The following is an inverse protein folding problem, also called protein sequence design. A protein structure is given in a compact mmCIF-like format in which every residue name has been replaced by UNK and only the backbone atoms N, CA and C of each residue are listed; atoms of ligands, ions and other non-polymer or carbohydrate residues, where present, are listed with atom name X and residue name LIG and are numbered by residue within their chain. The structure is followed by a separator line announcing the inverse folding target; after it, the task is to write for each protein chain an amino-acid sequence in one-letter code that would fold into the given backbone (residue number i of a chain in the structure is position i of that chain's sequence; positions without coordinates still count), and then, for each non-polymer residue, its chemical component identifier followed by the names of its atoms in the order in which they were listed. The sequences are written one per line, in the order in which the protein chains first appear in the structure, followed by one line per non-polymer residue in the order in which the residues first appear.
data_IF_710564168740
#
_entry.id   IF_710564168740
#
_cell.length_a   1.000
_cell.length_b   1.000
_cell.length_c   1.000
_cell.angle_alpha   90.00
_cell.angle_beta   90.00
_cell.angle_gamma   90.00
#
_symmetry.space_group_name_H-M   'P 1'
#
loop_
_entity.id
_entity.type
_entity.pdbx_description
1 polymer ?
#
# COMPACT_ATOMS: atom_id res chain seq x y z
N UNK A 1 32.75 -73.71 -3.03
CA UNK A 1 31.23 -74.15 -3.19
C UNK A 1 30.09 -73.11 -3.25
N UNK A 2 30.55 -72.23 -4.19
CA UNK A 2 29.76 -71.01 -4.13
C UNK A 2 29.35 -70.27 -5.33
N UNK A 3 28.66 -71.37 -6.10
CA UNK A 3 28.21 -70.61 -7.60
C UNK A 3 26.81 -71.82 -7.78
N UNK A 4 25.89 -72.16 -6.91
CA UNK A 4 24.82 -72.37 -7.68
C UNK A 4 23.22 -71.55 -6.98
N UNK A 5 22.63 -71.06 -7.99
CA UNK A 5 21.51 -69.80 -7.81
C UNK A 5 21.90 -68.35 -7.76
N UNK A 6 22.68 -67.67 -8.99
CA UNK A 6 23.09 -66.41 -9.28
C UNK A 6 20.71 -65.97 -9.45
N UNK A 7 19.84 -66.87 -9.73
CA UNK A 7 18.69 -66.50 -9.90
C UNK A 7 17.92 -66.43 -8.66
N UNK A 8 18.78 -66.76 -7.43
CA UNK A 8 17.84 -66.22 -5.67
C UNK A 8 18.74 -65.37 -5.49
N UNK A 9 19.62 -64.51 -5.83
CA UNK A 9 20.57 -63.65 -5.33
C UNK A 9 19.51 -62.29 -6.29
N UNK A 10 19.47 -62.53 -7.71
CA UNK A 10 18.91 -61.78 -8.15
C UNK A 10 17.16 -61.53 -7.68
N UNK A 11 16.26 -62.92 -7.12
CA UNK A 11 15.43 -62.01 -6.46
C UNK A 11 15.71 -61.33 -5.63
N UNK A 12 16.72 -62.08 -4.47
CA UNK A 12 16.27 -61.27 -3.02
C UNK A 12 17.00 -59.83 -3.71
N UNK A 13 17.63 -59.81 -4.12
CA UNK A 13 17.68 -57.94 -4.96
C UNK A 13 16.49 -57.50 -5.01
N UNK A 14 16.00 -58.04 -5.86
CA UNK A 14 14.41 -57.30 -6.70
C UNK A 14 13.88 -57.10 -5.50
N UNK A 15 13.48 -58.08 -4.73
CA UNK A 15 12.32 -57.90 -3.63
C UNK A 15 12.77 -56.91 -2.24
N UNK A 16 14.05 -56.78 -2.13
CA UNK A 16 15.13 -55.98 -1.80
C UNK A 16 14.70 -54.40 -1.78
N UNK A 17 15.28 -54.11 -2.85
CA UNK A 17 14.55 -52.87 -3.72
C UNK A 17 12.91 -52.36 -3.85
N UNK A 18 12.16 -53.54 -3.89
CA UNK A 18 10.45 -53.06 -3.65
C UNK A 18 10.36 -53.21 -2.53
N UNK A 19 10.99 -53.17 -1.40
CA UNK A 19 10.46 -53.29 0.07
C UNK A 19 11.15 -51.63 0.28
N UNK A 20 12.03 -51.48 -0.13
CA UNK A 20 12.93 -49.80 -0.12
C UNK A 20 11.46 -48.84 -0.93
N UNK A 21 11.53 -49.27 -2.06
CA UNK A 21 10.29 -48.32 -2.81
C UNK A 21 9.11 -47.91 -2.07
N UNK A 22 8.17 -49.51 -1.84
CA UNK A 22 7.32 -48.94 -0.86
C UNK A 22 7.39 -48.22 0.70
N UNK A 23 8.54 -49.09 1.31
CA UNK A 23 8.56 -48.10 2.49
C UNK A 23 9.06 -46.11 2.03
N UNK A 24 9.75 -46.04 1.06
CA UNK A 24 9.87 -44.64 0.66
C UNK A 24 8.39 -44.04 0.24
N UNK A 25 7.39 -45.06 -0.54
CA UNK A 25 5.89 -44.83 -0.77
C UNK A 25 5.64 -44.67 0.39
N UNK A 26 5.51 -45.06 1.23
CA UNK A 26 4.74 -45.28 2.84
C UNK A 26 4.80 -43.83 3.38
N UNK A 27 6.44 -43.29 3.20
CA UNK A 27 6.59 -42.43 3.89
C UNK A 27 6.56 -41.01 3.00
N UNK A 28 6.21 -41.33 1.83
CA UNK A 28 5.21 -39.95 1.34
C UNK A 28 4.06 -40.00 1.35
N UNK A 29 3.17 -41.53 1.43
CA UNK A 29 2.08 -41.46 1.52
C UNK A 29 1.23 -41.02 3.05
N UNK A 30 2.40 -41.04 4.05
CA UNK A 30 2.00 -40.30 5.52
C UNK A 30 2.57 -38.69 5.47
N UNK A 31 2.17 -37.55 4.97
CA UNK A 31 2.08 -36.30 5.69
C UNK A 31 1.66 -36.39 6.73
N UNK A 32 1.96 -36.91 7.60
CA UNK A 32 1.99 -36.63 9.04
C UNK A 32 2.92 -35.58 9.31
N UNK A 33 2.76 -34.45 8.19
CA UNK A 33 3.05 -33.35 8.60
C UNK A 33 3.10 -32.95 9.86
N UNK A 34 3.92 -32.86 10.47
CA UNK A 34 3.98 -32.81 11.71
C UNK A 34 3.08 -31.26 12.08
N UNK A 35 1.54 -31.42 12.67
CA UNK A 35 0.66 -30.42 12.41
C UNK A 35 1.38 -29.35 13.43
N UNK A 36 2.48 -28.46 12.40
CA UNK A 36 2.61 -27.15 12.33
C UNK A 36 1.87 -26.63 13.68
N UNK A 37 2.30 -26.82 14.99
CA UNK A 37 1.68 -26.16 15.71
C UNK A 37 1.90 -24.35 15.17
N UNK A 38 0.65 -24.05 15.07
CA UNK A 38 0.43 -22.79 14.90
C UNK A 38 0.45 -22.06 15.82
N UNK A 39 1.46 -22.36 17.02
CA UNK A 39 1.80 -21.26 17.91
C UNK A 39 1.07 -20.11 17.50
N UNK A 40 -0.22 -20.16 18.15
CA UNK A 40 -1.07 -18.83 17.72
C UNK A 40 -0.24 -17.88 17.83
N UNK A 41 0.49 -16.76 17.16
CA UNK A 41 1.86 -15.87 17.33
C UNK A 41 1.05 -14.60 17.33
N UNK A 42 1.71 -14.17 18.93
CA UNK A 42 0.86 -13.43 19.11
C UNK A 42 0.76 -11.97 17.84
N UNK A 43 -0.25 -11.44 17.68
CA UNK A 43 0.08 -10.28 15.71
C UNK A 43 0.19 -9.06 16.75
N UNK A 44 0.91 -8.51 15.76
CA UNK A 44 1.46 -7.20 16.53
C UNK A 44 0.03 -6.55 16.62
N UNK A 45 -0.11 -5.59 17.98
CA UNK A 45 -1.61 -5.25 18.53
C UNK A 45 -1.10 -3.90 18.73
N UNK A 46 -1.47 -2.66 18.39
CA UNK A 46 -1.29 -1.29 18.44
C UNK A 46 -2.59 -1.36 20.24
N UNK A 47 -1.60 -0.87 21.18
CA UNK A 47 -2.43 -0.81 22.53
C UNK A 47 -2.74 0.99 22.60
N UNK A 48 -1.63 1.57 21.92
CA UNK A 48 -1.77 3.53 22.70
C UNK A 48 -1.27 4.01 21.50
N UNK A 49 -1.42 5.20 20.77
CA UNK A 49 -1.28 6.56 20.28
C UNK A 49 -1.99 7.49 21.12
N UNK A 50 -0.22 8.52 21.85
CA UNK A 50 -0.54 9.53 22.62
C UNK A 50 -0.09 10.84 21.76
N UNK A 51 -0.56 11.64 22.19
CA UNK A 51 0.12 13.07 21.39
C UNK A 51 0.82 13.75 22.84
N UNK A 52 1.95 14.05 22.85
CA UNK A 52 3.06 15.13 23.68
C UNK A 52 2.28 16.40 23.15
N UNK A 53 1.81 17.02 23.42
CA UNK A 53 1.49 18.40 23.36
C UNK A 53 2.90 19.10 23.48
N UNK A 54 3.71 18.81 25.01
CA UNK A 54 4.42 19.96 24.77
C UNK A 54 5.59 20.18 23.87
N UNK A 55 5.96 19.01 23.22
CA UNK A 55 7.33 18.55 22.71
C UNK A 55 6.54 18.15 21.34
N UNK A 56 5.33 19.02 21.01
CA UNK A 56 4.70 18.24 19.47
C UNK A 56 5.44 17.23 18.79
N UNK A 57 5.33 16.09 19.86
CA UNK A 57 5.40 14.35 19.72
C UNK A 57 4.91 13.49 19.83
N UNK A 58 4.16 12.35 19.01
CA UNK A 58 3.92 10.91 19.79
C UNK A 58 4.59 10.09 20.43
N UNK A 59 3.72 9.50 21.10
CA UNK A 59 4.00 8.34 21.55
C UNK A 59 3.00 6.96 20.86
N UNK A 60 3.76 5.79 20.84
CA UNK A 60 3.30 5.04 20.55
C UNK A 60 3.46 3.95 21.34
N UNK A 61 2.58 2.83 21.79
CA UNK A 61 2.80 1.55 22.74
C UNK A 61 1.92 0.69 21.59
N UNK A 62 3.25 -0.87 21.54
CA UNK A 62 2.51 -1.57 20.99
C UNK A 62 2.69 -2.47 21.64
N UNK A 63 2.10 -3.86 21.57
CA UNK A 63 2.92 -5.49 21.66
C UNK A 63 3.02 -6.39 20.45
N UNK A 64 4.56 -6.92 20.98
CA UNK A 64 4.63 -7.66 20.17
C UNK A 64 5.99 -9.58 20.57
N UNK A 65 6.26 -9.89 20.33
CA UNK A 65 6.97 -11.47 20.53
C UNK A 65 8.40 -10.64 21.41
N UNK A 66 8.86 -10.99 22.18
CA UNK A 66 10.25 -10.30 22.61
C UNK A 66 10.87 -10.85 21.28
N UNK A 67 12.15 -10.45 21.09
CA UNK A 67 13.43 -10.44 20.94
C UNK A 67 12.96 -10.21 19.16
N UNK A 68 12.16 -9.28 18.67
CA UNK A 68 11.45 -9.17 17.44
C UNK A 68 12.32 -8.00 17.02
N UNK A 69 12.13 -7.80 15.60
CA UNK A 69 13.14 -6.30 15.19
C UNK A 69 12.09 -5.40 14.68
N UNK A 70 12.12 -4.36 15.24
CA UNK A 70 10.31 -3.34 14.75
C UNK A 70 11.66 -1.94 14.52
N UNK A 71 10.63 -1.44 13.44
CA UNK A 71 10.52 -0.22 13.07
C UNK A 71 9.35 0.66 12.76
N UNK A 72 9.53 1.94 12.86
CA UNK A 72 8.36 2.77 13.11
C UNK A 72 8.80 3.93 12.00
N UNK A 73 8.18 4.15 10.98
CA UNK A 73 8.09 4.52 10.20
C UNK A 73 6.96 5.55 9.90
N UNK A 74 7.07 6.85 9.04
CA UNK A 74 5.33 7.45 8.76
C UNK A 74 5.83 6.80 7.49
N UNK A 75 3.96 7.22 7.09
CA UNK A 75 3.57 7.04 5.06
C UNK A 75 4.58 7.12 4.17
N UNK A 76 5.46 8.13 4.19
CA UNK A 76 6.79 8.50 3.09
C UNK A 76 8.40 7.85 3.09
N UNK A 77 7.90 6.71 4.21
CA UNK A 77 8.43 6.21 4.39
C UNK A 77 10.10 6.50 5.37
N UNK A 78 9.73 7.29 5.80
CA UNK A 78 10.69 8.27 6.76
C UNK A 78 10.87 7.05 8.40
N UNK A 79 12.06 6.77 8.31
CA UNK A 79 12.31 5.99 9.45
C UNK A 79 12.26 6.81 10.91
N UNK A 80 11.07 6.34 11.40
CA UNK A 80 11.42 7.73 12.87
C UNK A 80 12.08 6.94 14.31
N UNK A 81 12.07 5.20 13.78
CA UNK A 81 12.38 4.82 15.05
C UNK A 81 13.01 3.49 14.87
N UNK A 82 13.80 3.00 15.26
CA UNK A 82 13.90 0.92 15.03
C UNK A 82 14.65 0.31 15.99
N UNK A 83 14.36 -0.83 16.52
CA UNK A 83 15.20 -1.66 17.64
C UNK A 83 14.92 -2.85 17.71
N UNK A 84 15.17 -3.75 18.90
CA UNK A 84 14.92 -4.62 19.18
C UNK A 84 14.06 -5.06 20.56
N UNK A 85 12.81 -5.23 20.22
CA UNK A 85 12.00 -5.50 21.56
C UNK A 85 12.22 -6.74 22.44
N UNK A 86 12.56 -6.41 23.35
CA UNK A 86 12.79 -7.71 24.52
C UNK A 86 11.87 -8.01 25.43
N UNK A 87 10.78 -7.05 25.83
CA UNK A 87 9.45 -7.15 26.28
C UNK A 87 8.36 -7.35 25.34
N UNK A 88 7.36 -7.86 25.94
CA UNK A 88 5.99 -7.95 25.15
C UNK A 88 5.62 -7.23 24.74
N UNK A 89 6.04 -6.19 25.55
CA UNK A 89 5.07 -4.30 25.01
C UNK A 89 6.08 -3.33 25.26
N UNK A 90 6.16 -2.36 24.45
CA UNK A 90 6.91 -1.70 24.16
C UNK A 90 6.44 -0.53 24.02
N UNK A 91 6.90 0.40 24.32
CA UNK A 91 6.61 2.11 24.15
C UNK A 91 7.58 2.71 23.30
N UNK A 92 7.26 3.50 22.35
CA UNK A 92 8.57 4.85 21.69
C UNK A 92 8.06 5.94 21.58
N UNK A 93 8.53 6.89 22.24
CA UNK A 93 8.44 8.27 22.68
C UNK A 93 8.96 8.92 21.51
N UNK A 94 8.42 10.55 21.53
CA UNK A 94 9.42 11.30 20.91
C UNK A 94 9.45 11.73 19.81
N UNK A 95 8.38 10.54 18.92
CA UNK A 95 8.02 10.10 17.29
C UNK A 95 7.91 11.74 16.43
N UNK A 96 8.03 12.14 15.50
CA UNK A 96 7.50 13.14 14.73
C UNK A 96 7.56 13.06 13.69
N UNK A 97 6.45 12.31 13.38
CA UNK A 97 5.73 12.18 11.40
C UNK A 97 5.83 12.79 10.80
N UNK A 98 6.28 12.93 9.43
CA UNK A 98 6.03 14.06 8.41
C UNK A 98 4.56 13.90 7.39
N UNK A 99 3.79 12.80 7.99
CA UNK A 99 2.39 12.40 7.61
C UNK A 99 1.84 12.16 8.65
N UNK A 100 0.13 12.05 8.06
CA UNK A 100 -1.06 11.37 9.06
C UNK A 100 -1.22 10.29 9.64
N UNK A 101 -0.12 9.27 9.27
CA UNK A 101 -0.36 8.21 9.58
C UNK A 101 0.95 7.72 10.41
N UNK A 102 1.12 6.21 11.33
CA UNK A 102 2.58 5.51 10.79
C UNK A 102 2.55 4.16 10.87
N UNK A 103 3.47 3.40 10.62
CA UNK A 103 3.66 2.36 9.91
C UNK A 103 4.64 1.50 10.91
N UNK A 104 3.93 0.57 11.35
CA UNK A 104 5.08 0.04 12.35
C UNK A 104 5.12 -1.57 11.52
N UNK A 105 6.44 -1.70 11.48
CA UNK A 105 6.55 -2.88 11.43
C UNK A 105 7.56 -3.84 11.83
N UNK A 106 7.27 -5.52 12.31
CA UNK A 106 8.26 -5.98 13.13
C UNK A 106 8.46 -6.91 12.57
N UNK A 107 9.59 -7.92 12.83
CA UNK A 107 10.39 -8.76 12.12
C UNK A 107 10.03 -9.78 13.02
N UNK A 108 10.14 -11.40 13.05
CA UNK A 108 10.31 -12.13 14.63
C UNK A 108 10.33 -13.42 13.35
N UNK A 109 11.35 -14.25 13.64
CA UNK A 109 11.82 -15.41 13.01
C UNK A 109 11.51 -15.28 11.30
N UNK A 110 11.67 -14.67 10.92
CA UNK A 110 11.50 -14.28 9.12
C UNK A 110 10.23 -13.91 8.86
N UNK A 111 9.21 -14.10 9.73
CA UNK A 111 7.73 -13.42 9.67
C UNK A 111 7.76 -11.89 9.96
N UNK A 112 7.59 -11.20 8.75
CA UNK A 112 7.10 -9.94 9.16
C UNK A 112 5.22 -9.27 8.91
N UNK A 113 5.63 -8.84 10.27
CA UNK A 113 3.72 -7.61 9.97
C UNK A 113 3.91 -6.58 10.12
N UNK A 114 3.05 -6.10 9.52
CA UNK A 114 3.46 -4.62 9.35
C UNK A 114 1.77 -4.16 9.82
N UNK A 115 1.55 -2.46 10.71
CA UNK A 115 0.30 -2.23 10.76
C UNK A 115 0.34 -0.62 10.91
N UNK A 116 -0.58 0.15 9.76
CA UNK A 116 -0.91 1.27 10.01
C UNK A 116 -1.89 1.85 11.19
N UNK A 117 -1.16 2.81 11.66
CA UNK A 117 -2.14 3.66 12.68
C UNK A 117 -1.96 5.23 12.69
N UNK A 118 -3.36 5.93 12.81
CA UNK A 118 -3.53 7.19 12.68
C UNK A 118 -2.51 7.79 13.51
N UNK A 119 -1.82 9.04 13.03
CA UNK A 119 -1.82 9.80 14.18
C UNK A 119 -2.60 10.52 15.01
N UNK A 120 -2.50 10.94 16.06
CA UNK A 120 -3.61 11.80 17.28
C UNK A 120 -4.27 13.04 16.30
N UNK A 121 -5.76 13.18 16.86
CA UNK A 121 -5.98 14.95 16.27
C UNK A 121 -5.30 15.71 16.91
N UNK A 122 -4.90 17.12 16.11
CA UNK A 122 -4.24 17.61 16.89
C UNK A 122 -2.91 17.86 17.37
N UNK A 123 -2.17 16.85 16.68
CA UNK A 123 -0.41 16.50 16.39
C UNK A 123 -0.14 17.56 14.94
N UNK A 124 0.79 18.63 15.55
CA UNK A 124 1.17 19.51 13.62
C UNK A 124 2.26 18.82 13.33
N UNK A 125 1.95 18.65 12.01
CA UNK A 125 3.10 18.49 10.87
C UNK A 125 3.44 19.88 10.38
N UNK A 126 5.28 19.71 10.99
CA UNK A 126 5.87 20.95 11.14
C UNK A 126 6.04 21.37 9.82
N UNK A 127 6.39 20.31 8.53
CA UNK A 127 6.90 20.32 7.21
C UNK A 127 5.92 19.01 6.96
N UNK A 128 4.74 20.08 5.72
CA UNK A 128 4.34 18.45 5.10
C UNK A 128 4.99 18.46 3.70
N UNK A 129 6.01 17.55 4.12
CA UNK A 129 6.71 16.74 3.14
C UNK A 129 6.25 16.42 1.56
N UNK A 130 5.29 17.11 1.26
CA UNK A 130 4.82 16.81 -0.39
C UNK A 130 4.13 18.16 -0.67
N UNK A 131 5.33 18.48 -1.31
CA UNK A 131 5.03 20.26 -2.26
C UNK A 131 4.23 19.38 -3.42
N UNK A 132 2.55 19.88 -3.05
CA UNK A 132 1.62 19.64 -4.33
C UNK A 132 2.48 20.03 -5.70
N UNK A 133 2.75 19.63 -6.98
CA UNK A 133 2.79 19.85 -8.07
C UNK A 133 1.77 19.72 -8.67
N UNK A 134 0.62 20.22 -9.34
CA UNK A 134 -0.53 19.83 -10.30
C UNK A 134 0.33 19.02 -11.43
N UNK A 135 -0.61 18.39 -11.95
CA UNK A 135 -0.45 17.51 -13.19
C UNK A 135 -1.33 17.81 -14.37
N UNK A 136 -0.40 18.52 -15.69
CA UNK A 136 -0.91 18.44 -17.00
C UNK A 136 -1.53 17.64 -17.32
N UNK A 137 -2.57 17.46 -18.10
CA UNK A 137 -3.49 16.73 -18.03
C UNK A 137 -2.88 15.57 -19.82
N UNK A 138 -2.61 14.54 -18.87
CA UNK A 138 -2.06 13.11 -20.01
C UNK A 138 -0.10 13.26 -19.25
N UNK A 139 0.17 13.93 -18.31
CA UNK A 139 1.06 13.74 -17.68
C UNK A 139 0.78 12.85 -16.41
N UNK A 140 1.94 11.80 -15.53
CA UNK A 140 1.89 11.19 -14.49
C UNK A 140 2.24 11.70 -13.85
N UNK A 141 0.86 12.43 -12.39
CA UNK A 141 1.80 12.21 -11.15
C UNK A 141 2.51 11.28 -10.23
N UNK A 142 3.56 11.33 -9.57
CA UNK A 142 4.44 10.45 -8.82
C UNK A 142 4.50 10.84 -7.54
N UNK A 143 3.70 10.48 -6.63
CA UNK A 143 3.91 10.26 -4.95
C UNK A 143 5.16 9.32 -4.85
N UNK A 144 6.30 9.87 -4.49
CA UNK A 144 7.79 9.33 -3.96
C UNK A 144 7.79 8.93 -2.32
N UNK A 145 8.03 7.93 -2.33
CA UNK A 145 8.64 7.33 -0.96
C UNK A 145 10.20 7.67 -0.80
N UNK A 146 10.36 7.13 0.01
CA UNK A 146 12.20 6.82 0.38
C UNK A 146 13.04 6.76 -1.01
N UNK A 147 12.76 5.39 -1.72
CA UNK A 147 13.58 4.61 -2.83
C UNK A 147 12.46 4.75 -4.01
N UNK A 148 10.88 4.61 -4.11
CA UNK A 148 10.28 4.36 -4.90
C UNK A 148 8.86 4.93 -5.44
N UNK A 149 8.37 5.11 -5.59
CA UNK A 149 6.92 5.64 -6.12
C UNK A 149 6.03 4.79 -5.19
N UNK A 150 5.38 5.26 -4.58
CA UNK A 150 4.29 4.74 -3.38
C UNK A 150 3.03 4.90 -3.93
N UNK A 151 2.85 5.90 -5.24
CA UNK A 151 1.57 6.13 -6.16
C UNK A 151 1.75 7.06 -6.81
N UNK A 152 1.03 6.72 -8.50
CA UNK A 152 1.05 6.91 -9.48
C UNK A 152 -0.52 7.71 -9.67
N UNK A 153 -1.18 8.87 -10.52
CA UNK A 153 -1.96 9.40 -11.13
C UNK A 153 -1.81 9.73 -12.34
N UNK A 154 -2.29 9.31 -13.40
CA UNK A 154 -3.04 9.87 -15.25
C UNK A 154 -4.08 10.48 -15.45
N UNK A 155 -4.41 11.18 -15.69
CA UNK A 155 -5.50 11.56 -15.82
C UNK A 155 -5.37 11.72 -17.47
N UNK A 156 -6.00 11.44 -18.56
CA UNK A 156 -6.48 11.45 -20.36
C UNK A 156 -7.88 11.44 -20.14
N UNK A 157 -7.88 12.41 -21.98
CA UNK A 157 -9.24 12.51 -22.25
C UNK A 157 -9.98 10.76 -22.56
N UNK A 158 -10.89 10.87 -22.26
CA UNK A 158 -11.69 10.18 -22.82
C UNK A 158 -12.16 9.80 -24.42
N UNK A 159 -12.21 9.05 -25.29
CA UNK A 159 -12.51 9.43 -26.75
C UNK A 159 -14.29 9.54 -26.75
N UNK A 160 -14.46 10.87 -26.67
CA UNK A 160 -15.46 11.09 -27.34
C UNK A 160 -15.87 11.61 -28.60
N UNK A 161 -17.08 11.61 -28.92
CA UNK A 161 -17.40 11.90 -30.09
C UNK A 161 -17.61 13.28 -30.31
N UNK A 162 -17.12 13.93 -31.31
CA UNK A 162 -17.10 15.16 -31.55
C UNK A 162 -18.32 15.95 -31.96
N UNK A 163 -19.26 15.08 -32.54
CA UNK A 163 -20.81 15.64 -32.34
C UNK A 163 -21.78 15.67 -31.86
N UNK A 164 -21.04 15.32 -30.25
CA UNK A 164 -22.35 15.36 -29.18
C UNK A 164 -22.07 16.68 -28.76
N UNK A 165 -23.26 16.95 -28.75
CA UNK A 165 -23.59 18.50 -28.20
C UNK A 165 -24.09 18.25 -26.78
N UNK A 166 -23.79 17.37 -25.82
CA UNK A 166 -23.73 17.83 -24.31
C UNK A 166 -22.91 18.35 -24.25
N UNK A 167 -22.98 19.65 -23.46
CA UNK A 167 -22.18 20.53 -22.82
C UNK A 167 -21.14 19.59 -21.27
N UNK A 168 -20.30 18.67 -22.02
CA UNK A 168 -19.91 17.82 -20.62
C UNK A 168 -18.18 16.83 -21.44
N UNK A 169 -17.58 16.71 -20.65
CA UNK A 169 -16.25 16.19 -21.31
C UNK A 169 -15.84 15.18 -20.01
N UNK A 170 -15.50 14.41 -20.43
CA UNK A 170 -14.87 12.64 -19.85
C UNK A 170 -13.86 12.72 -19.50
N UNK A 171 -13.12 12.65 -18.68
CA UNK A 171 -11.79 11.72 -18.81
C UNK A 171 -12.15 10.75 -17.64
N UNK A 172 -10.44 9.87 -18.25
CA UNK A 172 -10.33 8.64 -17.55
C UNK A 172 -9.11 8.69 -16.62
N UNK A 173 -9.03 8.16 -14.79
CA UNK A 173 -8.54 8.85 -14.31
C UNK A 173 -8.09 7.39 -13.85
N UNK A 174 -6.45 7.41 -13.97
CA UNK A 174 -5.64 6.15 -13.79
C UNK A 174 -5.05 5.99 -12.51
N UNK A 175 -5.44 5.65 -11.15
CA UNK A 175 -4.74 5.21 -9.71
C UNK A 175 -3.57 3.73 -9.98
N UNK A 176 -2.25 4.06 -9.86
CA UNK A 176 -1.85 3.05 -9.20
C UNK A 176 -1.51 3.01 -8.16
N UNK A 177 -1.75 2.48 -7.20
CA UNK A 177 -1.13 2.14 -5.96
C UNK A 177 -0.03 1.14 -6.22
N UNK A 178 1.13 1.48 -5.89
CA UNK A 178 2.11 0.76 -6.32
C UNK A 178 2.98 0.06 -5.05
N UNK A 179 2.90 0.91 -3.95
CA UNK A 179 3.62 0.53 -2.87
C UNK A 179 3.18 1.19 -1.59
N UNK A 180 1.81 2.64 -1.78
CA UNK A 180 1.28 3.10 -0.85
C UNK A 180 0.55 2.13 0.46
N UNK A 181 0.60 2.05 1.65
CA UNK A 181 0.15 0.62 2.45
C UNK A 181 -1.15 1.37 3.03
N UNK A 182 -1.52 2.33 2.78
CA UNK A 182 -2.62 2.69 2.38
C UNK A 182 -3.53 2.85 1.54
N UNK A 183 -5.09 2.31 1.60
CA UNK A 183 -5.70 2.43 0.17
C UNK A 183 -5.89 3.83 -0.54
N UNK A 184 -5.35 4.29 -1.73
CA UNK A 184 -5.35 5.55 -2.64
C UNK A 184 -7.17 5.60 -2.64
N UNK A 185 -7.81 6.96 -2.32
CA UNK A 185 -9.37 7.17 -2.12
C UNK A 185 -9.63 8.48 -2.58
N UNK A 186 -10.40 7.92 -4.22
CA UNK A 186 -10.86 8.74 -4.79
C UNK A 186 -11.90 8.94 -4.44
N UNK A 187 -12.54 10.20 -4.61
CA UNK A 187 -13.64 10.86 -4.47
C UNK A 187 -14.37 12.30 -4.89
N UNK A 188 -15.07 12.44 -5.56
CA UNK A 188 -15.81 13.65 -5.79
C UNK A 188 -15.08 14.72 -5.26
N UNK A 189 -15.40 15.02 -3.41
CA UNK A 189 -15.07 16.06 -2.85
C UNK A 189 -13.41 16.50 -2.93
N UNK A 190 -12.42 15.50 -3.11
CA UNK A 190 -11.26 15.48 -3.40
C UNK A 190 -11.13 15.90 -4.74
N UNK A 191 -11.39 16.41 -5.66
CA UNK A 191 -11.28 16.98 -7.28
C UNK A 191 -11.88 18.46 -7.35
N UNK A 192 -10.99 18.56 -7.78
CA UNK A 192 -11.24 20.39 -8.02
C UNK A 192 -11.06 20.78 -9.71
N UNK A 193 -11.54 21.46 -10.25
CA UNK A 193 -11.54 21.61 -11.91
C UNK A 193 -11.50 22.41 -12.03
N UNK A 194 -10.44 23.58 -12.81
CA UNK A 194 -11.12 25.25 -13.28
C UNK A 194 -10.83 24.97 -15.10
N UNK A 195 -11.39 25.95 -15.79
CA UNK A 195 -11.01 26.37 -16.90
C UNK A 195 -9.70 26.82 -16.97
N UNK A 196 -9.27 27.09 -18.56
CA UNK A 196 -7.91 28.25 -18.41
C UNK A 196 -8.39 29.55 -18.06
N UNK A 197 -9.29 30.15 -17.50
CA UNK A 197 -9.20 31.23 -16.85
C UNK A 197 -9.53 31.32 -15.46
N UNK A 198 -9.23 30.34 -14.67
CA UNK A 198 -9.49 29.69 -13.69
C UNK A 198 -11.25 30.03 -12.75
N UNK A 199 -12.04 29.72 -13.89
CA UNK A 199 -13.37 29.65 -13.00
C UNK A 199 -13.58 28.16 -13.10
N UNK A 200 -13.96 28.23 -11.66
CA UNK A 200 -14.71 26.86 -11.13
C UNK A 200 -15.23 25.79 -12.16
N UNK A 201 -15.20 24.40 -12.28
CA UNK A 201 -16.31 23.75 -13.18
C UNK A 201 -16.56 22.69 -12.12
N UNK A 202 -17.73 22.14 -12.76
CA UNK A 202 -18.38 21.10 -11.66
C UNK A 202 -18.20 19.93 -12.16
N UNK A 203 -17.76 18.78 -11.33
CA UNK A 203 -17.10 17.77 -11.76
C UNK A 203 -18.53 16.84 -11.31
N UNK A 204 -19.16 15.84 -11.90
CA UNK A 204 -20.00 14.95 -11.71
C UNK A 204 -20.10 14.00 -10.65
N UNK A 205 -20.82 13.96 -9.85
CA UNK A 205 -20.65 13.63 -8.34
C UNK A 205 -20.59 11.74 -8.66
N UNK A 206 -19.39 11.43 -8.57
CA UNK A 206 -19.16 9.64 -8.38
C UNK A 206 -18.84 8.72 -7.29
N UNK A 207 -19.71 7.83 -7.02
CA UNK A 207 -19.07 7.20 -5.79
C UNK A 207 -18.20 6.81 -5.70
N UNK A 208 -17.10 7.01 -3.64
CA UNK A 208 -16.07 7.05 -3.43
C UNK A 208 -15.74 5.42 -3.74
N UNK A 209 -14.40 5.77 -4.35
CA UNK A 209 -13.32 4.24 -4.98
C UNK A 209 -12.62 3.96 -3.94
N UNK A 210 -12.01 2.80 -3.35
CA UNK A 210 -10.95 2.41 -3.06
C UNK A 210 -10.22 2.04 -3.56
N UNK A 211 -8.35 2.09 -3.92
CA UNK A 211 -7.36 1.70 -4.85
C UNK A 211 -6.33 0.51 -3.57
N UNK A 212 -6.52 -0.27 -3.31
CA UNK A 212 -5.77 -1.19 -2.50
C UNK A 212 -4.29 -1.05 -2.63
N UNK A 213 -3.72 -1.19 -1.80
CA UNK A 213 -2.17 -1.38 -2.17
C UNK A 213 -1.59 -2.37 -3.11
N UNK A 214 -0.81 -2.01 -3.49
CA UNK A 214 -0.57 -3.15 -5.05
C UNK A 214 -1.74 -3.23 -6.21
N UNK A 215 -2.38 -2.34 -6.60
CA UNK A 215 -3.57 -2.01 -6.98
C UNK A 215 -3.79 -1.47 -8.34
N UNK A 216 -4.16 -1.46 -9.37
CA UNK A 216 -4.51 -0.38 -10.46
C UNK A 216 -6.06 -0.24 -10.39
N UNK A 217 -6.50 0.71 -10.56
CA UNK A 217 -7.77 1.21 -11.18
C UNK A 217 -8.42 2.36 -12.06
N UNK A 218 -8.54 2.29 -12.94
CA UNK A 218 -9.23 3.36 -14.11
C UNK A 218 -10.71 3.70 -13.67
N UNK A 219 -10.75 5.01 -13.56
CA UNK A 219 -12.20 5.49 -13.52
C UNK A 219 -12.52 6.74 -14.61
N UNK A 220 -13.62 6.70 -14.72
CA UNK A 220 -14.12 8.07 -15.75
C UNK A 220 -14.97 8.92 -15.11
N UNK A 221 -14.27 10.14 -15.29
CA UNK A 221 -14.81 11.16 -14.21
C UNK A 221 -15.48 12.13 -15.70
N UNK A 222 -16.54 13.08 -15.39
CA UNK A 222 -17.29 13.86 -16.23
C UNK A 222 -17.11 15.35 -15.45
N UNK A 223 -17.15 16.03 -16.70
CA UNK A 223 -17.26 17.74 -15.91
C UNK A 223 -17.91 18.73 -16.58
N UNK A 224 -19.07 19.34 -16.17
CA UNK A 224 -20.13 19.95 -16.43
C UNK A 224 -19.82 21.56 -16.87
N UNK A 225 -20.47 21.58 -18.08
CA UNK A 225 -20.27 23.28 -18.38
C UNK A 225 -19.32 23.41 -18.84
N UNK A 226 -18.30 21.92 -19.84
CA UNK A 226 -17.65 22.49 -20.68
C UNK A 226 -17.63 20.83 -22.01
N UNK A 227 -17.49 21.43 -23.22
CA UNK A 227 -17.91 20.35 -24.33
C UNK A 227 -15.99 20.02 -25.20
N UNK A 228 -16.66 19.05 -25.41
CA UNK A 228 -14.96 18.48 -25.39
C UNK A 228 -14.37 19.35 -26.49
N UNK A 229 -15.00 19.66 -27.29
CA UNK A 229 -13.75 21.07 -28.17
C UNK A 229 -12.91 21.57 -27.04
N UNK A 230 -13.70 22.36 -25.87
CA UNK A 230 -12.70 23.25 -25.35
C UNK A 230 -12.34 22.23 -24.03
N UNK A 231 -12.30 20.88 -23.88
CA UNK A 231 -11.10 20.41 -22.74
C UNK A 231 -10.00 21.20 -23.11
N UNK A 232 -8.95 21.49 -23.93
CA UNK A 232 -7.92 22.00 -23.96
C UNK A 232 -8.16 22.63 -22.94
N UNK A 233 -7.07 23.08 -21.92
CA UNK A 233 -6.74 23.78 -20.64
C UNK A 233 -7.29 23.95 -19.95
N UNK A 234 -8.51 22.82 -19.24
CA UNK A 234 -8.65 22.54 -18.12
C UNK A 234 -7.47 22.32 -16.76
N UNK A 235 -7.74 22.53 -16.26
CA UNK A 235 -6.53 22.19 -15.04
C UNK A 235 -7.46 21.51 -13.53
N UNK A 236 -7.46 19.88 -14.01
CA UNK A 236 -7.49 19.16 -12.45
C UNK A 236 -7.13 18.24 -11.69
N UNK A 237 -7.06 19.17 -10.70
CA UNK A 237 -6.69 18.83 -9.32
C UNK A 237 -6.79 17.54 -8.40
N UNK A 238 -6.63 17.00 -7.44
CA UNK A 238 -6.57 15.71 -6.54
C UNK A 238 -5.95 16.16 -5.25
N UNK A 239 -6.86 16.05 -4.07
CA UNK A 239 -6.83 16.94 -2.78
C UNK A 239 -6.99 15.51 -1.58
N UNK A 240 -5.73 14.97 -0.75
CA UNK A 240 -6.07 13.70 0.01
C UNK A 240 -5.51 14.22 1.22
N UNK A 241 -6.94 14.43 1.73
CA UNK A 241 -6.76 14.93 3.53
C UNK A 241 -4.97 14.04 3.78
N UNK A 242 -4.80 13.18 3.44
CA UNK A 242 -3.63 12.70 3.50
C UNK A 242 -1.82 13.18 3.40
N UNK A 243 -2.18 14.09 2.13
CA UNK A 243 -0.90 14.64 1.87
C UNK A 243 -1.17 16.07 1.25
N UNK A 244 -0.74 17.19 2.27
CA UNK A 244 -1.33 18.09 2.41
C UNK A 244 -0.87 19.47 1.71
N UNK A 245 -2.08 20.76 1.91
CA UNK A 245 -1.96 21.42 0.96
C UNK A 245 -2.30 22.02 -0.60
N UNK A 246 -3.08 22.62 -1.53
CA UNK A 246 -3.24 22.22 -2.69
C UNK A 246 -2.42 23.99 -3.61
N UNK A 247 -1.76 23.41 -4.74
CA UNK A 247 -1.33 25.15 -5.13
C UNK A 247 -1.70 24.63 -6.74
N UNK A 248 -2.65 25.72 -6.87
CA UNK A 248 -2.84 26.21 -8.52
C UNK A 248 -1.76 26.55 -9.47
N UNK A 249 -1.98 25.66 -10.54
CA UNK A 249 -1.13 26.14 -11.92
C UNK A 249 -2.06 26.32 -13.52
N UNK A 250 -1.49 27.53 -13.59
CA UNK A 250 -2.12 27.90 -15.28
C UNK A 250 -1.47 26.83 -16.22
N UNK A 251 -1.63 26.33 -17.05
CA UNK A 251 -0.36 25.63 -18.12
C UNK A 251 -0.77 27.23 -19.04
N UNK A 252 0.62 26.79 -19.24
CA UNK A 252 0.62 28.60 -20.51
C UNK A 252 0.54 28.02 -22.09
#
# INVERSE_FOLDING_TARGET
MFLKNKRYFWFILAVSIMVVIVLAVLWRMNPEGTASNKFERPPITIKKVKLNKHSNSIAVTFATSPKSKYTISDLKENQLSSGISNKRENTVSELKPSSSKLVIRVKHNNNIQTKVVSVPIGYHIMKSAISRKPIPMGEEFKYNGKSHVLFSMTITPKKQNKNNIQNTTAFNITVKNDHYLVPVVLDTKYLTVSDSEGNSLTVKPFSKISIPAKKKKTIAITIEGVPASSANGLVITYNTVDLDLPIPFINF
#
